data_IF_550901844174
#
_entry.id   IF_550901844174
#
_cell.length_a   1.000
_cell.length_b   1.000
_cell.length_c   1.000
_cell.angle_alpha   90.00
_cell.angle_beta   90.00
_cell.angle_gamma   90.00
#
_symmetry.space_group_name_H-M   'P 1'
#
loop_
_entity.id
_entity.type
_entity.pdbx_description
1 polymer ?
#
# COMPACT_ATOMS: atom_id res chain seq x y z
N UNK A 1 -7.38 17.70 5.01
CA UNK A 1 -8.07 17.22 3.96
C UNK A 1 -7.95 15.56 3.62
N UNK A 2 -8.60 14.56 4.57
CA UNK A 2 -8.24 13.14 4.43
C UNK A 2 -9.10 12.25 3.47
N UNK A 3 -8.65 11.59 2.86
CA UNK A 3 -8.89 10.35 2.09
C UNK A 3 -9.04 8.96 2.52
N UNK A 4 -9.80 8.54 2.88
CA UNK A 4 -9.74 6.57 3.10
C UNK A 4 -10.08 6.04 2.13
N UNK A 5 -9.30 5.03 2.29
CA UNK A 5 -9.58 3.76 0.97
C UNK A 5 -9.35 2.66 1.56
N UNK A 6 -10.59 1.80 1.67
CA UNK A 6 -10.70 0.57 2.18
C UNK A 6 -9.83 -0.59 1.08
N UNK A 7 -9.24 -1.56 1.30
CA UNK A 7 -8.58 -2.35 0.44
C UNK A 7 -8.34 -3.85 1.68
N UNK A 8 -8.27 -5.12 0.29
CA UNK A 8 -7.97 -6.49 1.16
C UNK A 8 -6.43 -6.67 1.70
N UNK A 9 -6.24 -7.00 3.01
CA UNK A 9 -4.90 -6.53 3.17
C UNK A 9 -3.67 -7.46 2.31
N UNK A 10 -4.10 -8.41 1.39
CA UNK A 10 -3.43 -9.39 0.45
C UNK A 10 -2.87 -8.55 -0.80
N UNK A 11 -3.79 -7.23 -0.67
CA UNK A 11 -3.62 -6.14 -1.75
C UNK A 11 -2.75 -4.91 -1.66
N UNK A 12 -2.62 -5.01 -0.78
CA UNK A 12 -1.72 -4.39 0.55
C UNK A 12 -0.33 -4.05 0.31
N UNK A 13 0.39 -5.33 0.78
CA UNK A 13 1.52 -6.21 0.66
C UNK A 13 1.79 -7.55 -0.20
N UNK A 14 3.53 -7.69 -0.18
CA UNK A 14 3.93 -8.78 -1.32
C UNK A 14 3.76 -9.83 -0.69
N UNK A 15 3.44 -10.21 0.67
CA UNK A 15 3.80 -11.43 1.65
C UNK A 15 2.91 -12.29 1.68
N UNK A 16 2.14 -13.13 3.40
CA UNK A 16 1.27 -13.89 3.09
C UNK A 16 1.14 -15.55 2.43
N UNK A 17 0.41 -15.97 2.99
CA UNK A 17 -0.16 -17.30 2.02
C UNK A 17 -0.35 -17.01 0.83
N UNK A 18 -1.55 -16.15 0.54
CA UNK A 18 -2.20 -15.79 -0.47
C UNK A 18 -1.33 -15.42 -1.29
N UNK A 19 0.06 -15.06 -1.49
CA UNK A 19 0.92 -13.87 -2.41
C UNK A 19 1.46 -15.10 -3.76
N UNK A 20 0.84 -15.97 -4.08
CA UNK A 20 0.71 -17.40 -5.12
C UNK A 20 -0.59 -17.50 -5.55
N UNK A 21 -1.57 -16.63 -5.04
CA UNK A 21 -2.79 -16.98 -5.76
C UNK A 21 -3.23 -16.07 -6.71
N UNK A 22 -3.72 -16.69 -7.26
CA UNK A 22 -3.92 -16.26 -9.10
C UNK A 22 -4.36 -14.84 -9.63
N UNK A 23 -3.89 -14.34 -10.05
CA UNK A 23 -4.15 -12.53 -10.55
C UNK A 23 -4.02 -11.87 -9.44
N UNK A 24 -3.77 -12.49 -7.69
CA UNK A 24 -3.37 -11.32 -6.85
C UNK A 24 -2.17 -10.34 -7.22
N UNK A 25 -1.45 -10.74 -7.93
CA UNK A 25 0.02 -9.88 -8.87
C UNK A 25 -0.47 -8.46 -9.37
N UNK A 26 -1.83 -9.28 -10.29
CA UNK A 26 -2.37 -8.23 -11.38
C UNK A 26 -2.99 -7.32 -10.08
N UNK A 27 -3.82 -7.38 -9.48
CA UNK A 27 -4.63 -6.44 -8.37
C UNK A 27 -3.68 -5.91 -7.43
N UNK A 28 -2.50 -5.62 -6.97
CA UNK A 28 -1.33 -5.14 -6.10
C UNK A 28 -1.43 -3.96 -7.27
N UNK A 29 -0.71 -4.30 -8.58
CA UNK A 29 -0.73 -3.26 -9.69
C UNK A 29 -1.45 -2.38 -9.76
N UNK A 30 -2.60 -3.06 -10.02
CA UNK A 30 -4.21 -2.16 -9.99
C UNK A 30 -4.48 -1.33 -8.93
N UNK A 31 -4.18 -1.60 -7.41
CA UNK A 31 -4.28 -1.08 -6.42
C UNK A 31 -2.86 -0.03 -6.80
N UNK A 32 -1.80 0.00 -7.20
CA UNK A 32 -0.72 0.81 -6.86
C UNK A 32 -1.53 1.87 -7.91
N UNK A 33 -1.50 1.85 -9.61
CA UNK A 33 -1.81 2.60 -10.30
C UNK A 33 -3.24 3.71 -9.65
N UNK A 34 -4.08 3.47 -8.95
CA UNK A 34 -4.80 4.04 -8.32
C UNK A 34 -4.64 4.87 -7.64
N UNK A 35 -3.68 4.03 -6.32
CA UNK A 35 -3.07 5.13 -4.95
C UNK A 35 -1.96 6.30 -6.25
N UNK A 36 -1.59 5.85 -6.96
CA UNK A 36 -0.96 7.19 -8.17
C UNK A 36 -1.79 8.18 -8.46
N UNK A 37 -3.01 7.55 -9.46
CA UNK A 37 -3.72 8.52 -9.82
C UNK A 37 -4.69 9.00 -8.42
N UNK A 38 -4.92 8.61 -7.38
CA UNK A 38 -5.50 9.62 -6.41
C UNK A 38 -4.89 10.46 -6.00
N UNK A 39 -3.77 10.34 -5.59
CA UNK A 39 -2.55 11.29 -5.01
C UNK A 39 -2.37 12.45 -5.61
N UNK A 40 -1.85 12.41 -7.37
CA UNK A 40 -1.76 13.38 -8.44
C UNK A 40 -3.59 13.92 -7.95
N UNK A 41 -4.42 13.29 -8.45
CA UNK A 41 -5.90 14.10 -8.68
C UNK A 41 -6.32 15.11 -7.13
N UNK A 42 -5.86 14.18 -6.25
CA UNK A 42 -6.16 14.90 -4.67
C UNK A 42 -4.77 15.89 -4.18
N UNK A 43 -3.71 15.74 -4.72
CA UNK A 43 -3.13 16.79 -4.23
C UNK A 43 -2.37 16.10 -2.69
N UNK A 44 -2.42 14.65 -2.53
CA UNK A 44 -1.94 14.43 -1.42
C UNK A 44 -0.67 14.20 -1.31
N UNK A 45 0.24 14.88 0.34
CA UNK A 45 1.38 14.96 -0.08
C UNK A 45 2.40 13.59 1.57
N UNK A 46 1.03 12.95 2.05
CA UNK A 46 1.57 12.27 2.42
C UNK A 46 0.60 10.67 2.41
N UNK A 47 1.02 9.52 2.09
CA UNK A 47 0.51 8.07 2.22
C UNK A 47 0.69 7.75 3.45
N UNK A 48 -0.19 7.32 4.27
CA UNK A 48 -0.60 6.33 5.83
C UNK A 48 -1.25 5.23 5.16
N UNK A 49 -0.58 4.00 5.95
CA UNK A 49 -1.04 2.69 5.80
C UNK A 49 -1.56 2.21 7.33
N UNK A 50 -2.65 1.18 7.17
CA UNK A 50 -2.73 0.67 8.86
C UNK A 50 -1.47 -0.25 8.82
N UNK A 51 -1.22 -1.20 8.38
CA UNK A 51 -0.67 -1.83 8.50
C UNK A 51 1.15 -1.69 9.17
N UNK A 52 1.91 -1.65 9.89
CA UNK A 52 2.74 -1.69 10.63
C UNK A 52 3.96 -2.27 10.48
N UNK A 53 5.19 -2.13 10.32
CA UNK A 53 6.78 -2.71 10.14
C UNK A 53 6.48 -4.12 10.90
N UNK A 54 6.24 -4.29 12.01
CA UNK A 54 5.78 -5.60 12.77
C UNK A 54 4.95 -6.66 12.00
N UNK A 55 3.91 -6.41 11.49
CA UNK A 55 2.89 -6.77 10.46
C UNK A 55 3.41 -7.07 9.30
N UNK A 56 4.35 -6.51 8.59
CA UNK A 56 4.86 -6.67 7.08
C UNK A 56 5.68 -7.77 7.69
N UNK A 57 6.98 -8.09 8.79
CA UNK A 57 7.33 -8.92 9.06
C UNK A 57 6.53 -10.12 9.22
N UNK A 58 5.47 -10.45 10.23
CA UNK A 58 4.90 -11.67 10.14
C UNK A 58 4.57 -11.76 8.97
N UNK A 59 4.08 -11.16 7.99
CA UNK A 59 3.96 -12.04 6.62
C UNK A 59 4.60 -12.19 5.61
N UNK A 60 5.86 -11.54 5.89
CA UNK A 60 7.09 -11.61 5.10
C UNK A 60 7.11 -10.94 4.09
N UNK A 61 6.47 -10.06 4.07
CA UNK A 61 6.23 -9.00 3.13
C UNK A 61 7.55 -7.72 3.02
N UNK A 62 8.03 -8.15 1.72
CA UNK A 62 9.10 -7.43 1.59
C UNK A 62 8.88 -5.83 0.92
N UNK A 63 7.94 -5.61 0.58
CA UNK A 63 6.82 -4.53 -0.07
C UNK A 63 5.36 -3.90 -0.16
N UNK A 64 5.00 -3.31 0.80
CA UNK A 64 4.08 -2.82 0.98
C UNK A 64 3.32 -1.56 -0.06
N UNK A 65 2.39 -2.11 -0.79
CA UNK A 65 1.62 -0.68 -2.12
C UNK A 65 1.88 0.57 -1.79
N UNK A 66 1.16 1.29 -0.47
CA UNK A 66 1.65 2.46 0.13
C UNK A 66 2.91 2.74 0.20
N UNK A 67 3.72 1.94 0.63
CA UNK A 67 5.27 2.79 0.78
C UNK A 67 5.85 2.54 -0.71
N UNK A 68 5.24 1.90 -1.40
CA UNK A 68 7.12 1.76 -2.82
C UNK A 68 5.81 3.00 -3.53
N UNK A 69 4.44 3.10 -3.51
CA UNK A 69 3.76 4.66 -4.13
C UNK A 69 4.32 6.08 -4.00
N UNK A 70 4.72 5.97 -2.48
CA UNK A 70 5.17 7.03 -1.93
C UNK A 70 6.67 7.09 -2.46
N UNK A 71 7.55 6.13 -2.09
CA UNK A 71 8.85 5.95 -2.72
C UNK A 71 9.00 6.42 -4.23
N UNK A 72 8.11 5.96 -4.89
CA UNK A 72 7.84 6.22 -6.77
C UNK A 72 7.43 7.85 -6.91
N UNK A 73 6.51 8.62 -5.80
CA UNK A 73 6.17 9.79 -6.51
C UNK A 73 6.79 10.77 -5.19
N UNK A 74 8.16 10.35 -4.56
CA UNK A 74 9.06 11.09 -3.49
C UNK A 74 8.11 12.20 -2.84
N UNK A 75 6.66 11.33 -2.02
CA UNK A 75 6.01 11.97 -0.85
C UNK A 75 6.27 10.91 -0.01
N UNK A 76 5.69 11.83 1.32
CA UNK A 76 6.09 10.94 2.99
C UNK A 76 4.97 10.34 2.66
N UNK A 77 5.93 8.91 3.52
CA UNK A 77 5.01 7.39 4.04
C UNK A 77 5.18 7.49 5.31
N UNK A 78 3.95 7.07 5.89
CA UNK A 78 3.79 7.03 7.06
C UNK A 78 2.96 5.60 7.45
N UNK A 79 3.18 5.21 9.28
CA UNK A 79 2.06 4.10 9.59
C UNK A 79 1.11 4.68 10.54
N UNK A 80 -0.02 3.90 10.32
CA UNK A 80 -1.04 4.62 10.84
C UNK A 80 -1.27 4.77 12.68
N UNK A 81 -0.25 3.36 13.18
CA UNK A 81 -0.49 3.71 14.16
C UNK A 81 0.68 4.88 15.37
N UNK A 82 0.57 4.79 16.77
CA UNK A 82 0.66 5.74 17.52
C UNK A 82 2.72 5.21 17.60
#
# INVERSE_FOLDING_TARGET
>A
MIHLIGVHHSIQHNGGDLRHMPGLAALREQFRYYLISTVKTCGVSILAEELNEDVLAIFNATESSARFVAGELGISHLFCEP
#
